data_IF_741586172985
#
_entry.id   IF_741586172985
#
_cell.length_a   1.000
_cell.length_b   1.000
_cell.length_c   1.000
_cell.angle_alpha   90.00
_cell.angle_beta   90.00
_cell.angle_gamma   90.00
#
_symmetry.space_group_name_H-M   'P 1'
#
loop_
_entity.id
_entity.type
_entity.pdbx_description
1 polymer ?
#
# COMPACT_ATOMS: atom_id res chain seq x y z
N UNK A 1 -15.79 -7.36 3.87
CA UNK A 1 -16.83 -7.85 3.49
C UNK A 1 -16.78 -7.86 2.05
N UNK A 2 -16.71 -9.55 1.36
CA UNK A 2 -16.52 -9.34 0.18
C UNK A 2 -17.75 -10.16 -0.66
N UNK A 3 -18.39 -9.04 -0.97
CA UNK A 3 -19.97 -9.83 -1.83
C UNK A 3 -19.77 -10.73 -3.33
N UNK A 4 -19.92 -12.04 -2.81
CA UNK A 4 -20.43 -13.00 -4.18
C UNK A 4 -18.34 -13.17 -4.78
N UNK A 5 -17.71 -12.88 -3.70
CA UNK A 5 -16.04 -12.70 -4.77
C UNK A 5 -15.65 -14.00 -4.67
N UNK A 6 -16.09 -15.14 -4.18
CA UNK A 6 -15.40 -16.99 -4.40
C UNK A 6 -16.09 -17.04 -5.82
N UNK A 7 -17.09 -16.91 -6.36
CA UNK A 7 -18.06 -17.13 -7.75
C UNK A 7 -17.58 -16.16 -8.94
N UNK A 8 -16.85 -15.30 -8.69
CA UNK A 8 -16.32 -13.90 -9.72
C UNK A 8 -15.44 -14.48 -10.72
N UNK A 9 -15.48 -14.42 -11.61
CA UNK A 9 -14.32 -14.50 -12.61
C UNK A 9 -12.85 -13.83 -12.77
N UNK A 10 -13.24 -12.48 -11.99
CA UNK A 10 -11.99 -11.90 -11.52
C UNK A 10 -12.30 -10.13 -11.28
N UNK A 11 -11.44 -9.56 -10.35
CA UNK A 11 -11.77 -8.09 -10.26
C UNK A 11 -11.36 -7.20 -11.03
N UNK A 12 -12.01 -6.08 -11.25
CA UNK A 12 -11.37 -4.37 -12.10
C UNK A 12 -11.58 -3.68 -10.75
N UNK A 13 -10.39 -3.17 -10.46
CA UNK A 13 -10.19 -2.00 -9.13
C UNK A 13 -10.37 -0.95 -10.16
N UNK A 14 -11.60 -0.02 -10.11
CA UNK A 14 -11.86 0.97 -10.73
C UNK A 14 -11.55 2.03 -9.86
N UNK A 15 -11.80 3.86 -10.54
CA UNK A 15 -11.88 4.74 -9.57
C UNK A 15 -10.33 5.07 -9.24
N UNK A 16 -9.46 4.59 -9.44
CA UNK A 16 -7.83 4.73 -8.66
C UNK A 16 -7.64 6.09 -8.48
N UNK A 17 -7.87 7.55 -9.32
CA UNK A 17 -7.69 8.66 -9.18
C UNK A 17 -8.45 9.14 -8.16
N UNK A 18 -9.74 8.87 -7.93
CA UNK A 18 -10.60 9.41 -6.82
C UNK A 18 -10.22 9.26 -5.45
N UNK A 19 -9.38 7.69 -5.50
CA UNK A 19 -9.00 6.78 -4.15
C UNK A 19 -7.64 7.81 -3.33
N UNK A 20 -8.28 7.95 -2.03
CA UNK A 20 -7.54 8.77 -1.44
C UNK A 20 -6.27 7.89 -1.14
N UNK A 21 -6.17 6.32 -0.55
CA UNK A 21 -5.84 5.59 -0.42
C UNK A 21 -5.83 4.49 -1.11
N UNK A 22 -4.96 3.60 -1.64
CA UNK A 22 -5.57 2.22 -2.51
C UNK A 22 -5.21 0.97 -1.35
N UNK A 23 -4.72 1.38 -0.13
CA UNK A 23 -4.39 -0.18 0.77
C UNK A 23 -5.65 -1.08 1.16
N UNK A 24 -6.77 0.09 1.21
CA UNK A 24 -7.87 -0.89 2.21
C UNK A 24 -8.23 -1.87 0.60
N UNK A 25 -8.46 -1.22 -0.34
CA UNK A 25 -8.84 -1.97 -1.52
C UNK A 25 -7.65 -3.18 -1.55
N UNK A 26 -6.64 -3.30 -1.83
CA UNK A 26 -5.40 -3.89 -1.88
C UNK A 26 -5.73 -5.06 -1.29
N UNK A 27 -5.54 -4.77 0.60
CA UNK A 27 -5.92 -5.44 1.29
C UNK A 27 -7.32 -6.23 1.50
N UNK A 28 -8.32 -5.74 0.97
CA UNK A 28 -9.82 -6.52 0.91
C UNK A 28 -9.34 -7.62 -0.53
N UNK A 29 -8.83 -7.33 -1.46
CA UNK A 29 -7.89 -7.95 -2.33
C UNK A 29 -7.32 -9.64 -2.03
N UNK A 30 -6.37 -9.13 -1.31
CA UNK A 30 -5.49 -9.90 -1.13
C UNK A 30 -5.82 -10.82 0.33
N UNK A 31 -6.55 -10.69 0.99
CA UNK A 31 -7.37 -11.51 1.94
C UNK A 31 -8.56 -12.24 1.38
N UNK A 32 -9.02 -11.95 0.79
CA UNK A 32 -9.91 -12.72 -0.54
C UNK A 32 -9.46 -13.07 -1.61
N UNK A 33 -8.10 -13.34 -1.61
CA UNK A 33 -7.37 -14.45 -2.70
C UNK A 33 -8.08 -14.11 -4.19
N UNK A 34 -8.02 -12.97 -4.24
CA UNK A 34 -9.30 -12.33 -5.63
C UNK A 34 -7.89 -11.95 -6.64
N UNK A 35 -8.16 -12.72 -7.89
CA UNK A 35 -7.53 -12.54 -9.25
C UNK A 35 -7.72 -11.32 -9.85
N UNK A 36 -7.30 -9.94 -9.57
CA UNK A 36 -7.12 -8.75 -10.33
C UNK A 36 -7.29 -9.10 -11.86
N UNK A 37 -7.93 -8.52 -12.60
CA UNK A 37 -7.92 -8.47 -14.17
C UNK A 37 -7.62 -7.36 -14.60
N UNK A 38 -7.77 -6.13 -13.97
CA UNK A 38 -7.08 -4.80 -15.22
C UNK A 38 -7.50 -3.87 -13.54
N UNK A 39 -7.50 -2.45 -13.99
CA UNK A 39 -7.47 -1.60 -13.26
C UNK A 39 -7.74 0.15 -14.24
N UNK A 40 -8.80 0.50 -13.55
CA UNK A 40 -9.33 2.10 -14.61
C UNK A 40 -9.26 3.04 -13.85
N UNK A 41 -8.26 4.06 -14.39
CA UNK A 41 -7.70 5.00 -13.41
C UNK A 41 -8.00 6.59 -14.02
N UNK A 42 -9.53 6.60 -14.35
CA UNK A 42 -10.18 7.84 -15.43
C UNK A 42 -11.73 7.17 -15.55
N UNK A 43 -11.96 7.99 -16.55
CA UNK A 43 -13.43 7.97 -17.45
C UNK A 43 -13.31 7.51 -18.42
N UNK A 44 -11.86 7.65 -19.66
CA UNK A 44 -12.08 7.17 -20.75
C UNK A 44 -11.52 5.90 -21.03
N UNK A 45 -12.26 5.38 -21.91
CA UNK A 45 -11.80 3.28 -22.33
C UNK A 45 -11.70 3.82 -23.73
N UNK A 46 -10.38 3.39 -24.06
CA UNK A 46 -9.97 2.42 -23.63
C UNK A 46 -7.94 3.14 -22.95
N UNK A 47 -8.15 4.70 -22.48
CA UNK A 47 -7.12 5.56 -22.33
C UNK A 47 -6.93 5.33 -20.81
N UNK A 48 -7.97 4.96 -20.14
CA UNK A 48 -7.64 4.83 -18.56
C UNK A 48 -7.55 3.65 -18.10
N UNK A 49 -7.85 2.41 -18.91
CA UNK A 49 -8.05 1.18 -18.79
C UNK A 49 -6.18 0.48 -18.91
N UNK A 50 -5.89 0.01 -17.58
CA UNK A 50 -4.29 -0.06 -17.42
C UNK A 50 -4.57 -1.62 -16.69
N UNK A 51 -3.17 -2.56 -17.23
CA UNK A 51 -2.73 -3.59 -16.34
C UNK A 51 -1.43 -3.56 -15.47
N UNK A 52 -1.62 -3.19 -14.15
CA UNK A 52 -0.27 -2.99 -13.36
C UNK A 52 0.20 -3.99 -12.61
N UNK A 53 1.39 -4.06 -12.70
CA UNK A 53 1.97 -4.86 -12.08
C UNK A 53 1.34 -5.00 -10.54
N UNK A 54 1.97 -6.53 -9.74
CA UNK A 54 1.57 -5.74 -8.35
C UNK A 54 2.18 -5.26 -7.77
N UNK A 55 4.10 -5.00 -8.24
CA UNK A 55 4.70 -3.71 -7.79
C UNK A 55 4.60 -2.35 -7.88
N UNK A 56 3.54 -2.24 -8.60
CA UNK A 56 2.79 -0.75 -9.01
C UNK A 56 2.14 -0.66 -8.23
N UNK A 57 1.16 -1.59 -7.93
CA UNK A 57 -0.39 -1.12 -6.83
C UNK A 57 0.18 -1.37 -5.46
N UNK A 58 1.31 -2.13 -5.31
CA UNK A 58 2.17 -2.10 -3.65
C UNK A 58 2.60 -0.31 -3.34
N UNK A 59 3.66 -0.57 -4.28
CA UNK A 59 3.95 1.09 -4.56
C UNK A 59 3.21 2.47 -4.52
N UNK A 60 1.87 2.52 -5.00
CA UNK A 60 1.01 3.03 -5.14
C UNK A 60 0.03 3.00 -3.52
N UNK A 61 0.07 1.74 -3.60
CA UNK A 61 -0.93 1.66 -1.44
C UNK A 61 -0.03 2.57 -0.53
N UNK A 62 1.30 2.24 -0.72
CA UNK A 62 2.14 2.57 0.24
C UNK A 62 2.98 3.84 0.19
N UNK A 63 2.60 4.72 -1.06
CA UNK A 63 2.88 5.99 -1.09
C UNK A 63 2.22 6.91 -0.07
N UNK A 64 3.19 7.52 0.83
CA UNK A 64 3.04 8.67 1.61
C UNK A 64 2.37 9.55 1.21
N UNK A 65 1.20 10.36 1.04
CA UNK A 65 0.94 11.68 0.25
C UNK A 65 1.07 12.60 1.61
N UNK A 66 1.92 12.35 2.78
CA UNK A 66 2.00 13.42 3.45
C UNK A 66 3.19 13.53 3.50
N UNK A 67 3.98 15.08 4.56
CA UNK A 67 5.26 14.87 4.56
C UNK A 67 5.32 14.22 6.03
N UNK A 68 6.58 13.82 5.72
CA UNK A 68 6.67 13.37 7.49
C UNK A 68 6.41 14.59 8.54
N UNK A 69 5.37 14.77 9.57
CA UNK A 69 5.20 15.79 10.62
C UNK A 69 6.15 15.89 11.74
N UNK A 70 7.65 15.06 11.47
CA UNK A 70 9.05 15.07 11.80
C UNK A 70 9.70 15.64 10.33
N UNK A 71 10.67 16.70 10.86
CA UNK A 71 11.76 17.55 9.90
C UNK A 71 13.14 17.46 10.76
N UNK A 72 14.03 16.54 10.81
CA UNK A 72 15.06 17.09 10.91
C UNK A 72 15.54 18.05 10.52
N UNK A 73 16.09 19.08 12.13
CA UNK A 73 16.78 20.26 11.77
C UNK A 73 18.08 20.04 12.70
N UNK A 74 18.56 20.79 12.94
CA UNK A 74 19.93 20.77 13.02
C UNK A 74 20.58 20.80 14.38
N UNK A 75 19.29 21.33 15.48
CA UNK A 75 18.91 21.09 16.46
C UNK A 75 18.85 19.97 17.14
N UNK A 76 18.26 18.91 16.54
CA UNK A 76 18.59 17.72 16.40
C UNK A 76 19.42 16.71 16.49
N UNK A 77 20.10 17.28 16.04
CA UNK A 77 21.53 16.56 15.55
C UNK A 77 22.11 15.52 16.54
N UNK A 78 22.23 16.87 17.78
CA UNK A 78 23.13 16.91 18.72
C UNK A 78 22.03 15.18 19.93
N UNK A 79 20.41 15.51 19.35
CA UNK A 79 20.10 14.33 20.48
C UNK A 79 20.46 12.92 19.62
N UNK A 80 20.41 12.96 18.27
CA UNK A 80 20.81 11.55 17.25
C UNK A 80 22.19 11.17 18.17
N UNK A 81 23.26 11.74 17.83
CA UNK A 81 24.37 11.52 18.65
C UNK A 81 24.79 10.82 20.06
N UNK A 82 23.83 11.66 21.12
CA UNK A 82 23.80 11.31 22.66
C UNK A 82 22.92 10.59 22.68
N UNK A 83 22.10 10.08 22.17
CA UNK A 83 21.42 8.87 22.22
C UNK A 83 22.16 7.41 22.49
N UNK A 84 22.54 6.70 23.47
CA UNK A 84 22.51 5.52 23.95
C UNK A 84 22.31 4.54 22.79
N UNK A 85 23.40 4.00 21.95
CA UNK A 85 23.09 2.53 20.96
C UNK A 85 22.24 1.69 21.71
N UNK A 86 21.03 1.59 21.65
CA UNK A 86 20.27 0.53 22.44
C UNK A 86 20.61 -0.51 21.24
N UNK A 87 20.95 -1.46 21.52
CA UNK A 87 21.45 -3.10 21.38
C UNK A 87 20.25 -3.54 20.94
N UNK A 88 20.15 -3.88 19.20
CA UNK A 88 18.86 -4.66 19.15
C UNK A 88 18.57 -6.05 19.58
N UNK A 89 17.62 -6.02 20.75
CA UNK A 89 16.72 -6.75 21.42
C UNK A 89 16.52 -7.79 19.91
N UNK A 90 17.16 -9.04 19.99
CA UNK A 90 17.10 -10.27 18.52
C UNK A 90 15.63 -10.77 18.86
N UNK A 91 14.53 -9.92 18.50
CA UNK A 91 12.81 -11.16 18.99
C UNK A 91 13.63 -12.39 18.18
N UNK A 92 13.46 -13.58 19.51
CA UNK A 92 13.20 -14.83 18.96
C UNK A 92 11.76 -15.20 18.09
N UNK A 93 12.23 -16.22 16.92
CA UNK A 93 11.33 -16.51 15.92
C UNK A 93 10.62 -17.82 17.06
N UNK A 94 9.12 -17.33 16.74
CA UNK A 94 7.98 -18.58 16.88
C UNK A 94 7.55 -18.21 15.79
N UNK A 95 7.70 -19.42 15.05
CA UNK A 95 6.29 -20.19 14.08
C UNK A 95 6.06 -20.90 15.00
N UNK A 96 4.47 -21.03 15.22
CA UNK A 96 3.98 -21.52 15.83
C UNK A 96 2.31 -21.87 14.85
#
# INVERSE_FOLDING_TARGET
VSYRASSCAGIVLSKMDEAVKLGPALDALIRNKLKLVGVANGQRVPEDWHRLSANALVHRALRSTANSAYKLDASDVSLIFTAPISHPVRSAALHA
#
